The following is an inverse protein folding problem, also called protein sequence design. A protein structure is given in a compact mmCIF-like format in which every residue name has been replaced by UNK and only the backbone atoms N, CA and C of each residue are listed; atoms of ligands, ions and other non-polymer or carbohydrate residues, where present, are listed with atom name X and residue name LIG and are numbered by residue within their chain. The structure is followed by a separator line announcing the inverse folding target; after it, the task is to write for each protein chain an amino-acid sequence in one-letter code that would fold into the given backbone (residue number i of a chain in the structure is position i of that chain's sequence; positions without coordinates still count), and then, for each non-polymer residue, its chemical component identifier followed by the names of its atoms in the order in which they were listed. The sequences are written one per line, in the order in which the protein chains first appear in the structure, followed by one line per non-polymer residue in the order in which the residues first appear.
data_IF_631997895153
#
_entry.id   IF_631997895153
#
_cell.length_a   1.000
_cell.length_b   1.000
_cell.length_c   1.000
_cell.angle_alpha   90.00
_cell.angle_beta   90.00
_cell.angle_gamma   90.00
#
_symmetry.space_group_name_H-M   'P 1'
#
loop_
_entity.id
_entity.type
_entity.pdbx_description
1 polymer ?
#
# COMPACT_ATOMS: atom_id res chain seq x y z
N UNK A 1 1.64 15.81 -6.72
CA UNK A 1 0.62 15.20 -5.21
C UNK A 1 -0.85 15.41 -5.86
N UNK A 2 -1.00 14.05 -6.31
CA UNK A 2 -3.10 14.07 -6.49
C UNK A 2 -3.89 13.61 -5.40
N UNK A 3 -4.37 14.70 -4.24
CA UNK A 3 -5.64 14.48 -2.93
C UNK A 3 -6.89 13.43 -3.43
N UNK A 4 -6.86 13.01 -3.02
CA UNK A 4 -8.23 11.91 -3.55
C UNK A 4 -9.23 11.80 -2.66
N UNK A 5 -10.16 12.45 -2.38
CA UNK A 5 -10.89 12.21 -1.31
C UNK A 5 -12.08 11.09 -1.85
N UNK A 6 -11.86 9.83 -1.01
CA UNK A 6 -12.63 8.45 -0.88
C UNK A 6 -13.43 8.22 0.08
N UNK A 7 -13.56 9.01 1.12
CA UNK A 7 -14.63 8.22 1.72
C UNK A 7 -14.39 9.69 3.61
N UNK A 8 -14.01 10.80 3.16
CA UNK A 8 -14.02 11.79 4.31
C UNK A 8 -15.32 11.86 4.96
N UNK A 9 -15.43 12.06 6.56
CA UNK A 9 -16.28 12.64 7.01
C UNK A 9 -17.04 13.39 6.91
N UNK A 10 -17.24 14.24 5.82
CA UNK A 10 -17.36 15.80 5.65
C UNK A 10 -17.75 16.28 4.57
N UNK A 11 -18.06 17.10 3.85
CA UNK A 11 -18.53 17.77 3.22
C UNK A 11 -17.61 17.83 1.75
N UNK A 12 -17.74 18.02 0.76
CA UNK A 12 -16.73 17.83 -0.44
C UNK A 12 -15.88 18.69 -0.01
N UNK A 13 -14.53 18.82 0.18
CA UNK A 13 -13.07 19.57 0.39
C UNK A 13 -12.93 20.47 -0.84
N UNK A 14 -13.16 21.92 -1.11
CA UNK A 14 -12.22 22.00 -2.47
C UNK A 14 -10.97 21.82 -2.86
N UNK A 15 -10.47 21.82 -4.18
CA UNK A 15 -9.51 21.13 -4.50
C UNK A 15 -9.37 19.78 -4.69
N UNK A 16 -10.18 18.90 -3.89
CA UNK A 16 -10.16 17.48 -3.69
C UNK A 16 -10.20 16.61 -5.05
N UNK A 17 -9.97 15.83 -5.67
CA UNK A 17 -10.16 14.84 -7.42
C UNK A 17 -11.62 14.22 -5.74
N UNK A 18 -12.93 14.27 -6.22
CA UNK A 18 -14.35 13.51 -5.72
C UNK A 18 -14.50 12.17 -6.20
N UNK A 19 -13.77 11.32 -5.08
CA UNK A 19 -14.12 9.83 -5.24
C UNK A 19 -14.67 9.29 -4.35
N UNK A 20 -15.66 9.75 -3.59
CA UNK A 20 -16.54 9.84 -2.20
C UNK A 20 -17.71 9.25 -2.40
N UNK A 21 -17.90 8.08 -1.81
CA UNK A 21 -18.87 7.05 -1.74
C UNK A 21 -19.65 7.15 -0.51
N UNK A 22 -19.23 7.60 0.12
CA UNK A 22 -19.69 7.85 1.92
C UNK A 22 -19.10 8.47 3.21
N UNK A 23 -19.64 8.53 3.55
CA UNK A 23 -19.04 9.62 5.01
C UNK A 23 -17.94 8.92 5.96
N UNK A 24 -17.01 8.41 5.60
CA UNK A 24 -16.32 7.67 6.74
C UNK A 24 -16.73 6.14 6.02
N UNK A 25 -16.09 4.95 6.66
CA UNK A 25 -16.36 3.82 6.71
C UNK A 25 -16.90 3.19 7.68
N UNK A 26 -17.90 2.33 7.81
CA UNK A 26 -18.14 1.47 9.08
C UNK A 26 -17.48 1.53 9.69
N UNK A 27 -18.09 0.74 11.16
CA UNK A 27 -17.30 0.23 12.24
C UNK A 27 -16.52 -0.66 12.50
N UNK A 28 -15.65 -1.20 11.80
CA UNK A 28 -15.39 -2.52 11.49
C UNK A 28 -14.98 -3.45 12.87
N UNK A 29 -15.50 -3.34 13.99
CA UNK A 29 -15.48 -4.10 15.22
C UNK A 29 -17.18 -4.27 15.44
N UNK A 30 -17.62 -3.66 14.91
CA UNK A 30 -19.58 -3.53 14.66
C UNK A 30 -19.98 -4.04 13.39
N UNK A 31 -19.51 -4.14 12.27
CA UNK A 31 -20.14 -3.92 10.95
C UNK A 31 -19.08 -4.01 10.09
N UNK A 32 -19.63 -4.45 8.74
CA UNK A 32 -17.97 -4.47 7.79
C UNK A 32 -17.74 -2.87 7.56
N UNK A 33 -16.56 -2.23 6.94
CA UNK A 33 -15.83 -1.12 6.38
C UNK A 33 -17.09 -0.40 5.30
N UNK A 34 -17.58 -1.59 4.39
CA UNK A 34 -18.37 -1.10 3.11
C UNK A 34 -18.96 -2.21 2.78
N UNK A 35 -20.05 -1.72 1.78
CA UNK A 35 -20.43 -3.31 0.70
C UNK A 35 -19.56 -3.54 -0.43
N UNK A 36 -19.78 -5.26 -0.80
CA UNK A 36 -18.54 -4.94 -1.48
C UNK A 36 -19.06 -4.33 -3.09
N UNK A 37 -19.97 -3.52 -3.15
CA UNK A 37 -20.38 -2.84 -4.06
C UNK A 37 -19.32 -1.60 -4.06
N UNK A 38 -20.17 -1.18 -2.91
CA UNK A 38 -18.63 0.13 -2.41
C UNK A 38 -17.43 0.07 -2.55
N UNK A 39 -16.82 -1.16 -2.54
CA UNK A 39 -15.31 -1.24 -2.51
C UNK A 39 -15.39 -1.69 -4.09
N UNK A 40 -15.93 -2.11 -4.75
CA UNK A 40 -16.25 -2.29 -6.54
C UNK A 40 -15.58 -1.21 -6.93
N UNK A 41 -16.49 -0.07 -6.52
CA UNK A 41 -17.04 1.19 -6.98
C UNK A 41 -15.59 1.99 -7.09
N UNK A 42 -15.02 2.48 -5.21
CA UNK A 42 -14.04 2.94 -5.17
C UNK A 42 -12.52 1.86 -5.90
N UNK A 43 -12.53 1.07 -5.86
CA UNK A 43 -11.58 0.17 -6.33
C UNK A 43 -11.54 0.39 -7.95
N UNK A 44 -12.64 0.35 -8.72
CA UNK A 44 -12.54 0.98 -10.38
C UNK A 44 -12.27 2.37 -10.65
N UNK A 45 -13.06 2.80 -10.04
CA UNK A 45 -12.72 4.65 -9.74
C UNK A 45 -11.16 5.15 -9.98
N UNK A 46 -10.41 4.43 -8.60
CA UNK A 46 -9.21 4.49 -8.61
C UNK A 46 -8.47 4.33 -9.81
N UNK A 47 -8.47 2.81 -10.22
CA UNK A 47 -7.88 2.16 -11.29
C UNK A 47 -7.88 3.37 -12.77
N UNK A 48 -9.90 3.82 -13.11
CA UNK A 48 -9.58 4.64 -13.98
C UNK A 48 -9.10 5.97 -14.10
N UNK A 49 -8.82 6.43 -12.46
CA UNK A 49 -8.08 7.90 -12.40
C UNK A 49 -6.30 7.58 -12.65
N UNK A 50 -6.10 6.39 -12.23
CA UNK A 50 -4.71 5.82 -11.94
C UNK A 50 -4.45 5.42 -14.05
N UNK A 51 -5.20 5.23 -14.54
CA UNK A 51 -4.94 4.81 -16.00
C UNK A 51 -5.13 6.28 -16.92
N UNK A 52 -5.84 6.88 -16.38
CA UNK A 52 -6.12 8.58 -17.02
C UNK A 52 -4.67 9.69 -16.86
N UNK A 53 -3.99 9.29 -15.48
CA UNK A 53 -2.99 9.68 -15.37
C UNK A 53 -1.94 9.30 -15.89
N UNK A 54 -1.65 7.94 -16.21
CA UNK A 54 -1.04 7.15 -16.95
C UNK A 54 -0.73 7.76 -18.68
N UNK A 55 -2.00 7.63 -19.38
CA UNK A 55 -2.79 8.53 -20.51
C UNK A 55 -1.76 9.86 -20.83
N UNK A 56 -2.18 10.56 -19.69
CA UNK A 56 -1.55 12.10 -19.41
C UNK A 56 -0.06 12.34 -19.25
N UNK A 57 0.56 10.85 -19.20
CA UNK A 57 2.19 10.73 -19.25
C UNK A 57 2.99 10.61 -17.74
N UNK A 58 2.21 10.24 -17.14
CA UNK A 58 2.84 9.74 -15.21
C UNK A 58 3.37 8.56 -16.20
N UNK A 59 4.66 8.16 -15.48
CA UNK A 59 5.64 7.05 -15.66
C UNK A 59 6.33 6.48 -14.48
N UNK A 60 5.74 7.13 -13.30
CA UNK A 60 6.03 6.05 -12.34
C UNK A 60 5.20 6.94 -11.08
N UNK A 61 4.19 5.82 -10.43
CA UNK A 61 3.36 6.31 -9.29
C UNK A 61 3.68 5.89 -8.32
N UNK A 62 3.69 6.81 -6.41
CA UNK A 62 3.50 6.93 -5.55
C UNK A 62 2.23 6.61 -4.97
N UNK A 63 2.00 5.74 -3.95
CA UNK A 63 1.03 5.57 -3.37
C UNK A 63 1.03 6.27 -1.74
N UNK A 64 -0.26 6.81 -1.26
CA UNK A 64 0.34 7.55 0.01
C UNK A 64 -1.44 7.23 0.48
N UNK A 65 -2.01 7.67 1.82
CA UNK A 65 -2.69 7.56 2.24
C UNK A 65 -2.82 9.16 3.94
N UNK A 66 -4.62 9.09 4.18
CA UNK A 66 -4.81 10.01 5.05
C UNK A 66 -5.65 9.61 5.45
N UNK A 67 -5.66 9.10 6.99
CA UNK A 67 -7.07 8.35 7.56
C UNK A 67 -6.48 8.48 9.09
N UNK A 68 -7.58 8.88 9.69
CA UNK A 68 -7.34 8.85 11.28
C UNK A 68 -8.09 7.40 11.80
N UNK A 69 -7.60 7.20 12.65
CA UNK A 69 -7.53 5.36 12.94
C UNK A 69 -7.03 4.20 12.01
N UNK A 70 -6.59 4.33 10.70
CA UNK A 70 -6.69 3.32 9.71
C UNK A 70 -5.34 2.18 10.24
N UNK A 71 -4.63 2.60 10.86
CA UNK A 71 -3.56 1.40 11.33
C UNK A 71 -4.00 0.30 11.76
N UNK A 72 -5.40 0.43 12.27
CA UNK A 72 -6.24 -0.24 12.50
C UNK A 72 -6.83 -1.55 11.78
N UNK A 73 -7.49 -1.18 10.99
CA UNK A 73 -7.78 -1.57 9.21
C UNK A 73 -6.66 -2.22 8.74
N UNK A 74 -5.92 -1.42 8.79
CA UNK A 74 -4.65 -1.60 8.02
C UNK A 74 -3.86 -3.12 8.61
N UNK A 75 -3.97 -3.17 10.27
CA UNK A 75 -3.54 -4.59 10.77
C UNK A 75 -4.11 -5.43 10.60
N UNK A 76 -5.75 -5.48 11.24
CA UNK A 76 -6.87 -6.41 10.62
C UNK A 76 -6.38 -7.20 8.78
N UNK A 77 -6.13 -6.12 7.87
CA UNK A 77 -5.87 -6.78 6.40
C UNK A 77 -4.99 -7.48 6.75
N UNK A 78 -4.02 -7.65 7.19
CA UNK A 78 -2.62 -7.84 7.01
C UNK A 78 -2.58 -8.98 7.74
N UNK A 79 -3.19 -8.87 9.10
CA UNK A 79 -3.29 -10.12 9.89
C UNK A 79 -4.04 -11.33 8.76
N UNK A 80 -5.45 -10.93 8.51
CA UNK A 80 -6.00 -11.80 7.16
C UNK A 80 -5.37 -12.41 6.61
N UNK A 81 -4.95 -11.24 5.69
CA UNK A 81 -3.68 -12.21 4.57
C UNK A 81 -2.82 -12.27 4.76
N UNK A 82 -2.03 -12.48 5.91
CA UNK A 82 -0.86 -13.34 6.37
C UNK A 82 -1.15 -14.60 7.04
N UNK A 83 -1.89 -14.93 7.75
CA UNK A 83 -2.49 -15.52 8.80
C UNK A 83 -2.12 -15.25 10.06
N UNK A 84 -1.04 -14.24 10.37
CA UNK A 84 -0.63 -13.62 11.20
C UNK A 84 -2.00 -13.13 12.66
N UNK A 85 -1.21 -13.72 13.82
CA UNK A 85 -1.99 -12.97 15.06
C UNK A 85 -2.08 -11.76 15.13
N UNK A 86 -3.08 -11.08 15.37
CA UNK A 86 -3.11 -9.88 15.41
C UNK A 86 -2.72 -9.06 16.22
N UNK A 87 -1.96 -9.62 17.47
CA UNK A 87 -0.76 -8.95 18.39
C UNK A 87 0.47 -8.89 17.88
N UNK A 88 0.92 -9.86 16.54
CA UNK A 88 2.29 -9.42 16.01
C UNK A 88 2.15 -8.24 15.30
N UNK A 89 0.99 -7.85 14.70
CA UNK A 89 0.70 -6.97 13.42
C UNK A 89 0.70 -5.69 13.96
N UNK A 90 -0.20 -5.46 14.63
CA UNK A 90 -0.91 -4.54 15.62
C UNK A 90 0.52 -3.14 16.27
N UNK A 91 0.65 -2.34 15.73
CA UNK A 91 1.42 -0.99 16.24
C UNK A 91 1.35 0.18 16.84
N UNK A 92 1.72 0.97 17.31
CA UNK A 92 1.46 2.44 18.11
C UNK A 92 0.76 3.53 17.19
N UNK A 93 0.53 3.33 15.71
CA UNK A 93 0.73 4.24 14.66
C UNK A 93 0.88 5.75 15.04
N UNK A 94 -0.21 6.48 14.99
CA UNK A 94 0.18 7.46 15.49
C UNK A 94 0.28 8.07 16.91
N UNK A 95 0.96 7.57 17.52
CA UNK A 95 1.92 7.99 19.34
C UNK A 95 0.43 6.61 20.00
N UNK A 96 -0.28 5.97 19.67
CA UNK A 96 -1.21 5.61 21.10
C UNK A 96 -0.43 5.40 21.73
N UNK A 97 -0.73 5.24 23.10
CA UNK A 97 0.08 4.60 24.23
C UNK A 97 0.42 3.32 24.44
N UNK A 98 1.22 2.97 24.79
CA UNK A 98 1.64 1.27 24.67
C UNK A 98 0.97 0.27 25.50
N UNK A 99 0.02 1.17 26.24
CA UNK A 99 -0.68 0.77 27.70
C UNK A 99 -1.85 0.56 26.80
N UNK A 100 -2.40 1.23 25.60
CA UNK A 100 -3.65 0.66 25.05
C UNK A 100 -3.88 0.22 23.99
N UNK A 101 -2.18 -0.76 23.58
CA UNK A 101 -1.90 -1.43 22.78
C UNK A 101 -2.58 -2.55 22.44
N UNK A 102 -2.72 -3.14 23.67
CA UNK A 102 -4.05 -4.72 23.92
C UNK A 102 -5.78 -3.97 23.35
N UNK A 103 -5.97 -3.15 24.29
CA UNK A 103 -7.33 -2.59 23.46
C UNK A 103 -7.38 -2.34 21.79
N UNK A 104 -6.53 -1.92 21.29
CA UNK A 104 -6.34 -1.66 19.76
C UNK A 104 -6.29 -3.53 19.24
N UNK A 105 -5.69 -4.14 19.58
CA UNK A 105 -5.42 -5.62 19.34
C UNK A 105 -6.78 -6.26 19.38
N UNK A 106 -7.58 -5.99 21.03
CA UNK A 106 -8.81 -7.07 20.98
C UNK A 106 -10.19 -6.19 19.78
N UNK A 107 -10.23 -4.57 19.63
CA UNK A 107 -10.59 -4.39 17.97
C UNK A 107 -10.40 -5.16 16.59
N UNK A 108 -8.76 -5.35 16.69
CA UNK A 108 -8.38 -6.30 15.51
C UNK A 108 -9.31 -7.25 15.54
N UNK A 109 -8.66 -8.40 16.46
CA UNK A 109 -9.96 -10.08 16.74
C UNK A 109 -11.02 -9.72 16.38
N UNK A 110 -11.79 -8.33 17.29
CA UNK A 110 -13.42 -8.47 17.30
C UNK A 110 -14.10 -8.69 15.69
N UNK A 111 -13.17 -7.40 14.66
CA UNK A 111 -13.44 -7.23 13.86
C UNK A 111 -13.12 -7.87 12.62
N UNK A 112 -11.99 -8.97 13.15
CA UNK A 112 -12.12 -10.45 11.90
C UNK A 112 -13.06 -11.37 12.60
N UNK A 113 -13.52 -11.93 13.94
CA UNK A 113 -14.01 -12.72 14.39
C UNK A 113 -15.42 -12.41 13.69
N UNK A 114 -16.02 -11.23 13.97
CA UNK A 114 -17.67 -10.39 13.53
C UNK A 114 -17.40 -10.80 11.97
N UNK A 115 -16.51 -10.33 11.29
CA UNK A 115 -17.11 -9.87 9.92
C UNK A 115 -16.46 -11.21 8.84
N UNK A 116 -15.63 -12.17 9.74
CA UNK A 116 -15.46 -13.20 8.58
C UNK A 116 -15.18 -12.93 7.51
N UNK A 117 -13.71 -12.05 7.53
CA UNK A 117 -13.29 -12.18 5.33
C UNK A 117 -12.76 -13.01 5.27
N UNK A 118 -12.65 -13.57 3.67
CA UNK A 118 -12.21 -14.49 3.16
C UNK A 118 -10.92 -14.14 3.00
N UNK A 119 -9.70 -14.96 3.50
CA UNK A 119 -8.48 -14.27 3.22
C UNK A 119 -7.91 -14.75 1.49
N UNK A 120 -8.41 -15.54 0.44
CA UNK A 120 -8.58 -15.73 -0.65
C UNK A 120 -9.12 -15.01 -1.91
N UNK A 121 -10.25 -14.07 -1.03
CA UNK A 121 -10.86 -12.92 -1.83
C UNK A 121 -10.11 -11.27 -1.20
N UNK A 122 -9.03 -10.76 -1.61
CA UNK A 122 -8.21 -9.63 -1.48
C UNK A 122 -9.72 -8.48 -1.02
N UNK A 123 -10.88 -8.11 -2.10
CA UNK A 123 -11.82 -6.94 -2.37
C UNK A 123 -12.43 -7.52 -0.96
N UNK A 124 -13.23 -8.95 -0.31
CA UNK A 124 -13.52 -9.04 0.39
C UNK A 124 -13.21 -8.42 1.83
N UNK A 125 -11.95 -8.85 1.90
CA UNK A 125 -10.98 -8.65 2.75
C UNK A 125 -11.08 -7.64 2.80
N UNK A 126 -11.17 -6.33 1.85
CA UNK A 126 -10.87 -4.96 1.99
C UNK A 126 -12.49 -4.25 2.23
N UNK A 127 -13.23 -5.26 1.92
CA UNK A 127 -14.32 -4.54 2.44
C UNK A 127 -15.33 -4.80 3.70
N UNK A 128 -14.91 -5.82 4.00
CA UNK A 128 -14.98 -6.26 5.35
C UNK A 128 -14.49 -5.39 6.74
N UNK A 129 -12.99 -6.04 6.18
CA UNK A 129 -12.37 -5.02 7.57
C UNK A 129 -10.93 -3.75 7.13
N UNK A 130 -11.49 -3.45 6.10
CA UNK A 130 -10.25 -2.71 5.45
C UNK A 130 -10.98 -1.20 5.62
N UNK A 131 -10.73 0.23 4.83
CA UNK A 131 -11.47 0.96 4.51
C UNK A 131 -11.15 1.86 3.73
N UNK A 132 -12.14 2.94 2.93
CA UNK A 132 -11.62 3.42 1.73
C UNK A 132 -10.71 4.11 0.86
N UNK A 133 -9.70 4.54 2.43
CA UNK A 133 -8.27 4.40 1.87
C UNK A 133 -7.44 3.54 1.76
N UNK A 134 -7.08 2.13 1.87
CA UNK A 134 -6.67 1.05 1.59
C UNK A 134 -7.28 0.66 -0.11
N UNK A 135 -8.41 0.39 -0.34
CA UNK A 135 -9.50 -0.01 -1.41
C UNK A 135 -8.71 1.09 -2.60
N UNK A 136 -9.10 2.64 -2.12
CA UNK A 136 -8.52 3.52 -3.12
C UNK A 136 -6.48 3.60 -3.72
N UNK A 137 -6.06 3.22 -2.38
CA UNK A 137 -4.82 2.40 -2.82
C UNK A 137 -4.23 1.47 -3.34
N UNK A 138 -5.21 0.13 -3.28
CA UNK A 138 -5.75 -0.82 -3.98
C UNK A 138 -5.91 -0.47 -5.45
N UNK A 139 -6.98 0.08 -5.98
CA UNK A 139 -6.88 0.25 -6.91
C UNK A 139 -6.05 1.39 -8.34
N UNK A 140 -5.39 2.13 -6.97
CA UNK A 140 -3.74 2.54 -7.87
C UNK A 140 -2.98 1.77 -7.95
N UNK A 141 -2.84 0.97 -7.30
CA UNK A 141 -2.04 -0.21 -7.65
C UNK A 141 -2.63 -1.06 -8.77
N UNK A 142 -3.24 -1.50 -8.90
CA UNK A 142 -4.38 -2.61 -10.10
C UNK A 142 -4.05 -1.61 -10.72
N UNK A 143 -4.15 -0.42 -11.38
CA UNK A 143 -4.45 0.62 -12.26
C UNK A 143 -3.18 0.62 -12.72
N UNK A 144 -1.88 1.39 -12.00
CA UNK A 144 -0.42 1.05 -12.61
C UNK A 144 -0.03 0.19 -12.96
N UNK A 145 0.08 -1.11 -12.61
CA UNK A 145 0.10 -2.32 -12.65
C UNK A 145 -0.56 -3.09 -14.39
N UNK A 146 -1.68 -2.67 -14.45
CA UNK A 146 -2.54 -3.03 -15.71
C UNK A 146 -1.77 -1.57 -17.36
N UNK A 147 -1.44 -0.68 -16.18
CA UNK A 147 -0.90 0.23 -17.32
C UNK A 147 0.83 -0.43 -17.96
N UNK A 148 1.64 -1.25 -17.47
CA UNK A 148 2.83 -1.99 -17.17
C UNK A 148 3.91 -0.61 -16.22
N UNK A 149 3.55 -0.07 -15.31
CA UNK A 149 3.81 1.40 -14.74
C UNK A 149 4.31 0.64 -13.34
N UNK A 150 5.74 1.20 -12.76
CA UNK A 150 5.46 0.87 -11.45
C UNK A 150 4.94 1.77 -10.34
N UNK A 151 4.61 1.49 -8.92
CA UNK A 151 4.11 1.91 -8.15
C UNK A 151 4.84 1.76 -6.71
N UNK A 152 5.68 2.78 -6.26
CA UNK A 152 6.51 3.01 -5.27
C UNK A 152 5.43 2.94 -4.05
N UNK A 153 5.66 1.91 -2.76
CA UNK A 153 4.79 1.73 -1.78
C UNK A 153 5.27 3.03 -0.96
N UNK A 154 4.67 2.84 0.17
CA UNK A 154 4.83 4.11 1.35
C UNK A 154 5.09 2.93 2.31
N UNK A 155 4.60 3.06 3.53
CA UNK A 155 4.87 2.74 4.53
C UNK A 155 3.57 1.54 4.64
N UNK A 156 2.86 1.09 6.17
CA UNK A 156 2.11 -0.17 6.67
C UNK A 156 0.96 -0.23 5.69
N UNK A 157 0.26 1.04 5.47
CA UNK A 157 -0.92 0.96 5.12
C UNK A 157 -1.13 0.79 3.61
N UNK A 158 0.51 0.68 2.76
CA UNK A 158 0.51 0.75 1.41
C UNK A 158 0.54 -0.65 1.24
N UNK A 159 1.42 -1.56 2.42
CA UNK A 159 1.70 -2.63 2.33
C UNK A 159 0.08 -3.53 2.34
N UNK A 160 -0.47 -2.90 3.26
CA UNK A 160 -1.92 -3.53 3.40
C UNK A 160 -2.47 -3.60 1.85
N UNK A 161 -2.45 -2.80 1.53
CA UNK A 161 -3.36 -2.79 0.33
C UNK A 161 -2.47 -3.50 -1.20
N UNK A 162 -1.14 -3.27 -0.77
CA UNK A 162 -0.10 -4.31 -1.76
C UNK A 162 -0.62 -5.50 -1.53
N UNK A 163 -0.80 -6.41 0.22
CA UNK A 163 -0.88 -7.74 -0.05
C UNK A 163 -2.67 -7.94 -0.54
N UNK A 164 -3.42 -6.98 -0.95
CA UNK A 164 -5.07 -6.95 -1.29
C UNK A 164 -4.98 -6.95 -2.69
N UNK A 165 -3.92 -6.18 -3.33
CA UNK A 165 -3.43 -5.59 -4.74
C UNK A 165 -3.20 -7.15 -5.19
N UNK A 166 -2.53 -7.71 -4.33
CA UNK A 166 -1.65 -9.13 -5.01
C UNK A 166 -2.55 -10.87 -5.03
N UNK A 167 -3.54 -10.42 -3.91
CA UNK A 167 -4.56 -11.29 -3.81
C UNK A 167 -5.63 -11.19 -4.80
N UNK A 168 -6.27 -9.86 -5.14
CA UNK A 168 -6.65 -9.40 -6.50
C UNK A 168 -6.34 -9.87 -7.44
N UNK A 169 -5.27 -9.44 -7.86
CA UNK A 169 -4.85 -9.77 -9.10
C UNK A 169 -3.15 -10.21 -8.83
N UNK A 170 -2.47 -11.25 -9.13
CA UNK A 170 -0.90 -11.82 -8.52
C UNK A 170 0.30 -10.96 -9.75
N UNK A 171 -0.53 -10.72 -10.69
CA UNK A 171 -0.11 -9.89 -11.56
C UNK A 171 0.54 -8.76 -11.33
N UNK A 172 -0.07 -8.42 -10.25
CA UNK A 172 0.06 -6.90 -10.16
C UNK A 172 1.65 -6.72 -9.09
N UNK A 173 2.29 -7.61 -8.83
CA UNK A 173 3.16 -8.04 -8.00
C UNK A 173 4.90 -7.15 -8.37
N UNK A 174 5.00 -7.49 -9.70
CA UNK A 174 5.93 -7.30 -10.67
C UNK A 174 6.45 -5.73 -10.60
N UNK A 175 5.06 -4.91 -10.54
CA UNK A 175 5.16 -3.99 -10.52
C UNK A 175 5.77 -2.76 -9.27
N UNK A 176 5.28 -3.51 -8.35
CA UNK A 176 5.60 -3.00 -6.82
C UNK A 176 7.27 -2.81 -6.29
N UNK A 177 6.99 -1.62 -6.18
CA UNK A 177 8.60 -0.89 -5.77
C UNK A 177 8.46 -0.24 -3.79
N UNK A 178 9.24 -1.42 -3.34
CA UNK A 178 9.21 -0.86 -2.05
C UNK A 178 10.08 0.49 -1.71
N UNK A 179 9.69 1.35 -1.15
CA UNK A 179 10.34 2.23 -0.81
C UNK A 179 11.60 2.19 0.74
N UNK A 180 10.83 2.37 1.81
CA UNK A 180 11.14 2.36 3.19
C UNK A 180 10.60 1.21 4.01
N UNK A 181 10.96 0.76 5.05
CA UNK A 181 11.18 0.05 6.11
C UNK A 181 10.46 0.57 6.77
N UNK A 182 8.92 0.55 7.16
CA UNK A 182 7.82 1.61 8.14
C UNK A 182 8.49 1.08 9.77
N UNK A 183 8.01 1.96 10.54
CA UNK A 183 8.72 1.62 12.19
C UNK A 183 7.32 0.89 12.37
N UNK A 184 6.25 0.57 11.96
CA UNK A 184 5.36 0.07 12.78
C UNK A 184 5.05 -1.63 12.72
N UNK A 185 4.90 -2.14 14.14
CA UNK A 185 5.24 -3.00 14.24
C UNK A 185 5.35 -4.33 12.92
N UNK A 186 4.06 -4.39 12.52
CA UNK A 186 3.64 -5.44 11.81
C UNK A 186 4.16 -5.69 10.51
N UNK A 187 5.09 -4.18 9.43
CA UNK A 187 5.70 -3.97 8.39
C UNK A 187 6.51 -4.84 7.83
N UNK A 188 7.64 -5.82 8.94
CA UNK A 188 8.37 -6.95 8.50
C UNK A 188 7.22 -8.09 8.13
N UNK A 189 6.46 -8.21 8.91
CA UNK A 189 5.92 -9.58 8.37
C UNK A 189 4.70 -9.15 6.81
N UNK A 190 4.34 -7.85 6.93
CA UNK A 190 3.76 -7.64 5.32
C UNK A 190 4.80 -7.33 4.34
N UNK A 191 6.33 -7.12 4.78
CA UNK A 191 7.15 -6.87 3.68
C UNK A 191 7.37 -8.28 3.29
N UNK A 192 7.35 -9.66 4.12
CA UNK A 192 7.90 -10.60 4.17
C UNK A 192 6.89 -11.71 3.20
N UNK A 193 5.56 -11.23 3.69
CA UNK A 193 4.65 -11.98 2.88
C UNK A 193 4.47 -11.62 1.38
N UNK A 194 5.14 -10.00 0.74
CA UNK A 194 4.99 -9.63 -0.44
C UNK A 194 6.57 -10.27 -0.83
N UNK A 195 7.32 -10.89 -0.15
CA UNK A 195 8.92 -10.93 -0.66
C UNK A 195 9.50 -9.94 -1.51
N UNK A 196 9.05 -8.35 -0.71
CA UNK A 196 9.90 -7.47 -1.00
C UNK A 196 10.59 -6.50 -0.02
N UNK A 197 11.91 -6.26 -0.01
CA UNK A 197 13.01 -5.59 0.52
C UNK A 197 13.00 -4.32 -0.01
N UNK A 198 12.57 -3.06 1.55
CA UNK A 198 12.56 -2.10 1.19
C UNK A 198 14.54 -1.32 0.81
N UNK A 199 14.50 -0.01 0.48
CA UNK A 199 15.69 0.38 0.05
C UNK A 199 16.53 1.12 1.12
N UNK A 200 15.65 1.58 1.98
CA UNK A 200 15.36 2.63 3.18
C UNK A 200 15.05 2.37 4.29
N UNK A 201 16.47 2.53 5.22
CA UNK A 201 15.42 2.46 7.03
C UNK A 201 15.57 3.54 7.61
N UNK A 202 14.59 4.57 7.94
CA UNK A 202 14.84 5.65 8.39
C UNK A 202 13.72 5.73 9.60
N UNK A 203 13.49 4.60 10.47
CA UNK A 203 12.62 4.49 11.37
C UNK A 203 11.12 5.33 11.01
N UNK A 204 10.68 5.75 9.75
CA UNK A 204 9.65 6.29 9.62
C UNK A 204 8.34 5.46 9.38
N UNK A 205 7.28 6.30 9.62
CA UNK A 205 5.64 6.18 10.19
C UNK A 205 4.56 6.72 10.08
N UNK A 206 5.27 8.42 9.13
CA UNK A 206 4.13 8.79 9.04
C UNK A 206 2.75 8.71 8.21
N UNK A 207 3.30 7.42 6.96
CA UNK A 207 2.20 7.99 6.27
C UNK A 207 2.15 8.64 4.76
N UNK A 208 1.00 8.99 4.04
CA UNK A 208 0.88 9.76 3.18
C UNK A 208 1.73 9.97 2.01
N UNK A 209 2.51 8.86 1.93
CA UNK A 209 3.24 8.93 0.18
C UNK A 209 4.31 9.04 0.89
N UNK A 210 5.07 9.35 1.92
CA UNK A 210 6.34 10.38 2.13
C UNK A 210 7.40 9.72 2.15
N UNK A 211 7.65 8.23 2.10
CA UNK A 211 8.54 7.46 1.77
C UNK A 211 8.33 6.92 0.54
N UNK A 212 7.53 7.11 0.09
CA UNK A 212 7.17 6.92 -1.46
C UNK A 212 8.06 7.62 -2.45
N UNK A 213 7.95 9.31 -1.64
CA UNK A 213 8.45 10.59 -2.66
C UNK A 213 9.51 10.18 -2.10
N UNK A 214 10.20 9.72 -1.17
CA UNK A 214 11.61 10.01 -1.16
C UNK A 214 12.17 9.05 -1.69
N UNK A 215 11.81 7.87 -2.54
CA UNK A 215 12.30 6.51 -2.81
C UNK A 215 12.41 6.84 -4.40
N UNK A 216 11.67 8.13 -4.76
CA UNK A 216 11.55 8.27 -6.36
C UNK A 216 13.16 8.86 -6.54
N UNK A 217 13.87 9.16 -6.25
CA UNK A 217 15.11 9.41 -6.29
C UNK A 217 16.00 8.28 -6.85
N UNK A 218 15.79 7.03 -6.42
CA UNK A 218 16.73 6.03 -6.47
C UNK A 218 15.94 5.49 -7.59
N UNK A 219 14.82 5.52 -8.09
CA UNK A 219 13.95 5.34 -9.50
C UNK A 219 15.16 6.51 -10.70
N UNK A 220 15.06 7.52 -10.23
CA UNK A 220 15.69 8.57 -11.28
C UNK A 220 17.28 7.92 -11.24
N UNK A 221 17.92 7.54 -10.43
CA UNK A 221 19.49 7.30 -10.20
C UNK A 221 19.21 5.50 -10.97
N UNK A 222 18.57 5.18 -10.87
CA UNK A 222 18.82 3.81 -11.62
C UNK A 222 18.83 3.98 -13.02
N UNK A 223 17.76 4.81 -13.48
CA UNK A 223 17.71 5.27 -14.71
C UNK A 223 19.06 5.72 -15.24
N UNK A 224 19.17 6.45 -14.40
CA UNK A 224 20.32 7.32 -15.12
C UNK A 224 21.48 6.52 -15.18
N UNK A 225 21.81 5.47 -14.04
CA UNK A 225 22.67 4.91 -14.13
C UNK A 225 22.77 4.21 -15.56
N UNK A 226 21.81 3.73 -15.72
CA UNK A 226 21.18 2.58 -17.08
C UNK A 226 21.87 3.40 -17.53
N UNK A 227 20.71 4.18 -18.42
CA UNK A 227 21.05 5.04 -19.34
C UNK A 227 22.67 6.25 -20.19
N UNK A 228 23.44 6.32 -19.00
CA UNK A 228 24.45 7.57 -18.92
C UNK A 228 25.46 6.92 -18.45
N UNK A 229 25.99 5.68 -18.04
CA UNK A 229 26.84 5.58 -17.22
C UNK A 229 28.00 4.92 -18.99
N UNK A 230 28.89 5.14 -19.04
CA UNK A 230 29.87 4.35 -20.08
C UNK A 230 30.15 2.88 -19.90
N UNK A 231 30.44 2.21 -21.26
CA UNK A 231 30.72 0.82 -21.08
C UNK A 231 32.17 0.64 -20.76
N UNK A 232 32.83 -0.44 -20.16
CA UNK A 232 33.81 -0.95 -20.19
C UNK A 232 34.98 -0.51 -21.60
N UNK A 233 34.21 -1.17 -22.38
CA UNK A 233 34.65 -0.91 -24.21
C UNK A 233 35.23 0.36 -24.13
N UNK A 234 34.43 1.53 -24.30
CA UNK A 234 34.56 3.17 -24.15
C UNK A 234 35.80 3.51 -23.57
N UNK A 235 36.51 2.82 -22.53
CA UNK A 235 37.31 2.91 -21.58
C UNK A 235 38.56 2.21 -21.69
N UNK A 236 38.39 0.90 -22.88
CA UNK A 236 39.48 0.03 -22.74
C UNK A 236 39.65 -1.00 -21.47
N UNK A 237 38.68 -1.22 -20.50
CA UNK A 237 38.70 -2.14 -19.88
C UNK A 237 38.42 -3.17 -19.58
N UNK A 238 39.01 -3.96 -19.42
CA UNK A 238 38.56 -5.76 -20.14
C UNK A 238 38.36 -5.94 -18.12
N UNK A 239 37.53 -6.49 -17.88
CA UNK A 239 37.14 -7.65 -16.95
C UNK A 239 37.66 -8.96 -16.73
N UNK A 240 38.80 -9.38 -15.32
CA UNK A 240 39.15 -10.79 -15.98
C UNK A 240 37.95 -11.53 -16.20
N UNK A 241 38.26 -12.78 -16.57
CA UNK A 241 37.30 -13.48 -17.34
C UNK A 241 36.75 -14.23 -15.84
N UNK A 242 35.45 -14.36 -15.37
CA UNK A 242 34.99 -14.68 -14.29
C UNK A 242 34.50 -16.00 -14.33
N UNK A 243 35.11 -17.11 -13.64
CA UNK A 243 35.06 -18.24 -13.49
C UNK A 243 33.82 -18.57 -13.17
N UNK A 244 33.02 -19.94 -13.69
CA UNK A 244 31.79 -19.96 -13.49
C UNK A 244 31.58 -20.20 -12.49
N UNK A 245 30.42 -19.26 -12.30
CA UNK A 245 29.19 -18.86 -11.05
C UNK A 245 28.84 -20.51 -11.06
N UNK A 246 29.18 -21.44 -9.80
CA UNK A 246 28.45 -22.57 -9.58
C UNK A 246 26.97 -22.58 -8.59
#
# INVERSE_FOLDING_TARGET
VQVVDVGIDADPLPGLINLKVARGSGNIARTAAMSRQQAETVLLASMHLTRQLAADGVKVFGVGELGMANTTPAAAVISVLTGSDPDAVVGCGANLPLAQRGHKVAVVRQAIALNQPNPEEGLDVLAKVGGYDLVGMTGVILGAASCGLPVVLDGFLSYASALAACRIAPAAHPYLVPSHLSAEKGAQIALDALGLRPYLDMDMRLGEGSGAALAMHLLDAASVMYNQMGTLAQSNIVLPDTAPSS
#
